data_IF_783962666855
#
_entry.id   IF_783962666855
#
_cell.length_a   1.000
_cell.length_b   1.000
_cell.length_c   1.000
_cell.angle_alpha   90.00
_cell.angle_beta   90.00
_cell.angle_gamma   90.00
#
_symmetry.space_group_name_H-M   'P 1'
#
loop_
_entity.id
_entity.type
_entity.pdbx_description
1 polymer ?
#
# COMPACT_ATOMS: atom_id res chain seq x y z
N UNK A 1 -35.89 54.99 -9.02
CA UNK A 1 -34.93 53.81 -9.93
C UNK A 1 -34.02 53.95 -9.24
N UNK A 2 -34.11 52.75 -8.46
CA UNK A 2 -33.24 51.60 -8.51
C UNK A 2 -31.62 51.77 -8.12
N UNK A 3 -31.06 51.69 -6.46
CA UNK A 3 -29.97 50.36 -6.71
C UNK A 3 -30.12 49.35 -5.47
N UNK A 4 -30.39 48.40 -5.01
CA UNK A 4 -30.44 47.17 -4.00
C UNK A 4 -28.90 47.25 -4.19
N UNK A 5 -28.59 47.47 -3.27
CA UNK A 5 -27.13 46.45 -3.10
C UNK A 5 -27.13 44.89 -2.32
N UNK A 6 -26.93 44.12 -2.99
CA UNK A 6 -26.64 42.76 -2.82
C UNK A 6 -25.91 42.76 -2.39
N UNK A 7 -25.43 41.98 -0.91
CA UNK A 7 -24.72 41.68 -0.40
C UNK A 7 -24.44 40.35 -0.64
N UNK A 8 -23.35 39.80 -0.83
CA UNK A 8 -23.02 38.05 -1.33
C UNK A 8 -23.16 37.35 0.78
N UNK A 9 -23.90 36.29 1.06
CA UNK A 9 -23.80 35.31 0.86
C UNK A 9 -22.57 34.38 1.16
N UNK A 10 -21.66 34.39 1.50
CA UNK A 10 -20.58 33.84 1.16
C UNK A 10 -20.92 32.49 2.50
N UNK A 11 -21.63 31.60 1.29
CA UNK A 11 -21.31 30.06 2.40
C UNK A 11 -19.80 29.56 2.05
N UNK A 12 -20.06 29.94 3.50
CA UNK A 12 -18.49 28.78 3.32
C UNK A 12 -18.95 27.41 3.33
N UNK A 13 -18.87 26.59 2.43
CA UNK A 13 -18.61 25.60 2.26
C UNK A 13 -17.28 24.84 3.24
N UNK A 14 -17.46 24.81 4.54
CA UNK A 14 -16.74 24.31 5.57
C UNK A 14 -16.98 22.65 4.72
N UNK A 15 -15.66 22.53 4.00
CA UNK A 15 -15.38 21.19 3.22
C UNK A 15 -14.85 20.58 4.62
N UNK A 16 -15.80 19.84 5.43
CA UNK A 16 -14.99 18.52 6.00
C UNK A 16 -14.31 17.32 5.48
N UNK A 17 -13.44 17.85 5.03
CA UNK A 17 -12.25 16.93 4.50
C UNK A 17 -11.76 15.83 6.21
N UNK A 18 -13.05 14.69 5.81
CA UNK A 18 -13.09 13.53 6.89
C UNK A 18 -11.82 13.51 6.95
N UNK A 19 -10.85 13.14 7.79
CA UNK A 19 -9.69 12.98 8.21
C UNK A 19 -9.21 11.09 8.24
N UNK A 20 -9.87 10.84 7.34
CA UNK A 20 -9.23 9.36 7.04
C UNK A 20 -7.55 9.41 7.44
N UNK A 21 -6.64 8.81 7.98
CA UNK A 21 -5.65 8.87 7.57
C UNK A 21 -5.19 8.23 6.42
N UNK A 22 -4.30 8.74 5.87
CA UNK A 22 -4.46 8.19 4.30
C UNK A 22 -3.42 6.93 4.31
N UNK A 23 -3.66 6.00 3.67
CA UNK A 23 -3.26 4.86 3.79
C UNK A 23 -1.33 5.02 3.24
N UNK A 24 -0.18 4.40 4.09
CA UNK A 24 1.17 4.89 3.75
C UNK A 24 1.98 4.03 4.25
N UNK A 25 2.69 3.31 3.26
CA UNK A 25 4.37 2.77 3.45
C UNK A 25 5.25 3.22 4.68
N UNK A 26 5.45 3.03 6.06
CA UNK A 26 6.22 3.46 6.35
C UNK A 26 7.59 2.42 6.28
N UNK A 27 8.71 3.18 5.98
CA UNK A 27 9.76 2.11 5.26
C UNK A 27 10.97 3.22 6.03
N UNK A 28 12.00 2.02 6.65
CA UNK A 28 13.32 2.92 7.56
C UNK A 28 12.25 4.26 8.18
N UNK A 29 11.34 4.42 8.63
CA UNK A 29 10.99 5.36 9.45
C UNK A 29 10.60 7.15 9.20
N UNK A 30 10.49 6.57 7.64
CA UNK A 30 9.43 7.74 6.30
C UNK A 30 8.18 7.53 5.76
N UNK A 31 7.92 8.11 5.88
CA UNK A 31 6.43 7.96 5.21
C UNK A 31 6.27 7.62 3.44
N UNK A 32 5.48 6.74 2.89
CA UNK A 32 5.47 6.45 1.30
C UNK A 32 3.93 6.86 1.34
N UNK A 33 3.61 7.49 -0.06
CA UNK A 33 2.01 7.23 0.26
C UNK A 33 1.78 7.80 -1.42
N UNK A 34 0.97 6.90 -2.01
CA UNK A 34 0.79 7.67 -3.75
C UNK A 34 0.31 8.48 -4.09
N UNK A 35 1.11 9.57 -4.70
CA UNK A 35 1.04 10.52 -5.87
C UNK A 35 2.23 11.39 -5.26
N UNK A 36 3.26 10.66 -3.96
CA UNK A 36 4.61 11.46 -3.60
C UNK A 36 5.26 10.84 -4.99
N UNK A 37 5.87 12.70 -5.61
CA UNK A 37 6.72 12.83 -6.49
C UNK A 37 8.06 12.17 -6.36
N UNK A 38 8.75 11.58 -7.36
CA UNK A 38 10.26 10.75 -7.23
C UNK A 38 10.87 11.60 -6.63
N UNK A 39 11.10 13.14 -6.90
CA UNK A 39 12.27 14.00 -6.08
C UNK A 39 11.68 13.94 -4.45
N UNK A 40 9.99 13.92 -3.98
CA UNK A 40 9.83 13.94 -2.75
C UNK A 40 10.29 12.20 -2.28
N UNK A 41 10.35 11.35 -2.88
CA UNK A 41 10.73 9.85 -2.55
C UNK A 41 12.49 10.08 -2.40
N UNK A 42 13.04 10.29 -3.44
CA UNK A 42 14.14 10.41 -3.05
C UNK A 42 14.98 11.14 -2.01
N UNK A 43 14.53 12.53 -1.77
CA UNK A 43 14.33 13.64 -0.44
C UNK A 43 14.38 12.65 0.71
N UNK A 44 13.20 11.87 0.76
CA UNK A 44 12.91 10.84 2.10
C UNK A 44 14.10 9.46 2.27
N UNK A 45 14.10 8.96 1.25
CA UNK A 45 15.09 7.86 1.43
C UNK A 45 17.00 7.80 0.89
N UNK A 46 17.02 8.94 0.29
CA UNK A 46 18.40 9.25 -0.62
C UNK A 46 18.36 8.51 -2.14
N UNK A 47 19.39 8.72 -2.19
CA UNK A 47 19.62 8.13 -3.68
C UNK A 47 19.16 6.65 -3.88
N UNK A 48 19.09 6.46 -5.48
CA UNK A 48 18.11 5.09 -5.42
C UNK A 48 19.35 4.24 -5.54
N UNK A 49 19.42 3.09 -5.66
CA UNK A 49 20.25 2.14 -6.05
C UNK A 49 20.06 1.71 -7.51
N UNK A 50 18.90 1.65 -7.61
CA UNK A 50 18.37 1.00 -8.97
C UNK A 50 17.68 1.76 -10.08
N UNK A 51 17.73 2.52 -10.65
CA UNK A 51 16.62 3.04 -11.63
C UNK A 51 16.24 2.61 -13.16
N UNK A 52 15.56 2.69 -13.74
CA UNK A 52 15.13 2.31 -15.06
C UNK A 52 14.03 3.13 -15.82
N UNK A 53 13.64 2.59 -16.40
CA UNK A 53 12.23 3.08 -17.08
C UNK A 53 10.90 2.58 -16.48
N UNK A 54 10.80 1.32 -15.77
CA UNK A 54 9.76 0.86 -15.25
C UNK A 54 9.71 1.12 -13.25
N UNK A 55 10.74 0.76 -13.01
CA UNK A 55 11.07 1.05 -11.90
C UNK A 55 12.53 1.70 -11.36
N UNK A 56 12.28 2.23 -9.56
CA UNK A 56 13.10 2.88 -9.06
C UNK A 56 13.28 1.96 -7.32
N UNK A 57 14.76 1.66 -7.03
CA UNK A 57 14.63 0.58 -6.28
C UNK A 57 15.87 1.51 -5.02
N UNK A 58 15.36 1.49 -3.89
CA UNK A 58 15.93 1.29 -3.05
C UNK A 58 16.55 0.40 -2.39
N UNK A 59 17.82 0.02 -1.35
CA UNK A 59 18.25 -0.58 -0.43
C UNK A 59 18.09 0.38 0.66
N UNK A 60 17.65 -0.23 1.89
CA UNK A 60 17.50 0.72 3.00
C UNK A 60 18.04 0.59 4.35
N UNK A 61 18.93 1.20 4.99
CA UNK A 61 19.62 1.18 6.03
C UNK A 61 19.55 -0.20 6.98
N UNK A 62 18.09 -0.39 6.91
CA UNK A 62 17.79 -1.40 7.74
C UNK A 62 17.74 -2.50 6.90
N UNK A 63 18.61 -2.87 5.65
CA UNK A 63 18.64 -4.26 4.69
C UNK A 63 16.94 -4.56 4.15
N UNK A 64 15.77 -4.09 4.60
CA UNK A 64 15.27 -3.82 3.66
C UNK A 64 15.17 -3.54 2.48
N UNK A 65 14.21 -3.25 1.42
CA UNK A 65 13.97 -3.01 -0.36
C UNK A 65 12.67 -2.14 0.00
N UNK A 66 12.85 -0.94 -1.11
CA UNK A 66 11.67 -0.13 -1.63
C UNK A 66 11.82 -0.38 -3.07
N UNK A 67 10.83 -1.21 -4.00
CA UNK A 67 10.83 -1.34 -5.42
C UNK A 67 9.22 0.20 -5.42
N UNK A 68 9.73 0.99 -6.43
CA UNK A 68 8.65 1.85 -6.47
C UNK A 68 8.51 2.56 -7.97
N UNK A 69 6.99 2.41 -8.32
CA UNK A 69 6.57 3.06 -10.14
C UNK A 69 6.25 4.30 -10.04
N UNK A 70 6.45 5.14 -11.01
CA UNK A 70 6.01 6.56 -11.12
C UNK A 70 5.27 6.94 -12.33
N UNK A 71 4.40 7.65 -12.56
CA UNK A 71 3.32 7.68 -13.26
C UNK A 71 3.45 9.62 -13.63
N UNK A 72 2.46 10.06 -14.10
CA UNK A 72 2.34 11.15 -14.54
C UNK A 72 1.49 12.05 -13.32
N UNK A 73 1.64 11.16 -12.23
CA UNK A 73 0.49 11.93 -10.87
C UNK A 73 1.58 11.72 -9.44
N UNK A 74 2.49 10.94 -9.80
CA UNK A 74 3.38 10.67 -8.65
C UNK A 74 3.95 8.88 -8.28
N UNK A 75 3.91 9.02 -7.66
CA UNK A 75 3.91 7.41 -6.95
C UNK A 75 2.49 6.54 -6.74
N UNK A 76 2.62 5.84 -7.89
CA UNK A 76 1.60 5.13 -8.64
C UNK A 76 1.63 3.97 -7.55
N UNK A 77 2.90 3.23 -7.64
CA UNK A 77 3.37 1.62 -6.63
C UNK A 77 4.22 1.84 -5.85
N UNK A 78 3.85 1.15 -4.57
CA UNK A 78 5.72 1.25 -3.87
C UNK A 78 5.23 0.05 -3.30
N UNK A 79 6.40 -1.35 -3.44
CA UNK A 79 6.18 -2.68 -2.59
C UNK A 79 7.42 -2.07 -1.52
N UNK A 80 7.25 -2.99 -0.45
CA UNK A 80 8.24 -2.67 0.82
C UNK A 80 8.27 -4.53 1.15
N UNK A 81 9.73 -4.87 0.89
CA UNK A 81 10.20 -6.11 1.05
C UNK A 81 10.92 -6.18 1.64
N UNK A 82 11.10 -7.46 2.54
CA UNK A 82 12.71 -7.90 3.40
C UNK A 82 12.24 -8.27 4.54
N UNK A 83 13.06 -8.70 5.26
CA UNK A 83 13.30 -9.26 6.53
C UNK A 83 13.15 -8.56 7.83
N UNK A 84 13.09 -7.50 7.96
CA UNK A 84 13.22 -6.58 8.93
C UNK A 84 12.16 -6.19 9.61
N UNK A 85 11.43 -6.45 10.94
CA UNK A 85 9.89 -6.33 11.24
C UNK A 85 9.72 -4.99 12.16
N UNK A 86 10.75 -3.41 11.92
CA UNK A 86 10.15 -2.05 12.01
C UNK A 86 9.43 -1.33 11.41
N UNK A 87 9.14 -1.86 9.42
CA UNK A 87 8.78 -1.13 8.78
C UNK A 87 6.84 -1.78 8.06
N UNK A 88 6.11 -1.05 8.61
CA UNK A 88 4.43 -1.60 8.13
C UNK A 88 3.93 -0.91 6.91
N UNK A 89 2.92 -0.86 7.01
CA UNK A 89 1.43 -0.38 6.08
C UNK A 89 1.11 0.16 7.27
N UNK A 90 0.39 1.21 7.00
CA UNK A 90 -0.65 1.28 8.00
C UNK A 90 -1.85 1.91 7.07
N UNK A 91 -2.90 1.30 7.55
CA UNK A 91 -4.51 1.42 7.16
C UNK A 91 -5.93 1.32 8.23
N UNK A 92 -6.54 1.99 7.76
CA UNK A 92 -7.72 1.92 8.72
C UNK A 92 -7.50 1.79 10.33
N UNK A 93 -6.00 3.21 10.57
CA UNK A 93 -5.81 2.99 12.15
C UNK A 93 -4.92 2.08 12.52
N UNK A 94 -4.65 0.74 11.63
CA UNK A 94 -3.94 -0.50 11.66
C UNK A 94 -2.38 -0.17 11.16
N UNK A 95 -1.82 -0.98 12.09
CA UNK A 95 0.24 -1.09 11.53
C UNK A 95 0.04 -2.40 11.51
N UNK A 96 0.06 -2.41 9.91
CA UNK A 96 0.88 -4.05 9.25
C UNK A 96 2.02 -4.27 9.22
N UNK A 97 2.82 -5.12 10.13
CA UNK A 97 4.06 -5.37 10.10
C UNK A 97 4.87 -6.23 8.81
N UNK A 98 5.78 -5.80 8.26
CA UNK A 98 6.50 -6.84 7.09
C UNK A 98 7.37 -7.50 8.11
N UNK A 99 7.07 -9.19 7.54
CA UNK A 99 7.94 -10.08 8.33
C UNK A 99 7.24 -10.14 10.04
N UNK A 100 6.20 -9.91 10.38
CA UNK A 100 5.85 -9.91 11.65
C UNK A 100 4.38 -10.80 11.92
N UNK A 101 3.28 -10.26 10.65
CA UNK A 101 2.38 -10.80 10.38
C UNK A 101 2.23 -11.63 9.65
N UNK A 102 0.85 -12.50 9.56
CA UNK A 102 0.86 -13.11 8.14
C UNK A 102 -0.17 -12.86 7.98
N UNK A 103 -0.93 -13.45 6.42
CA UNK A 103 -2.14 -13.26 6.04
C UNK A 103 -3.18 -13.64 7.12
N UNK A 104 -3.16 -14.91 7.52
CA UNK A 104 -4.49 -14.92 9.01
C UNK A 104 -4.33 -14.47 9.69
N UNK A 105 -3.18 -13.34 10.16
CA UNK A 105 -3.05 -12.33 11.50
C UNK A 105 -4.19 -11.41 10.64
N UNK A 106 -3.52 -10.81 9.63
CA UNK A 106 -4.07 -9.55 8.96
C UNK A 106 -5.58 -9.53 8.33
N UNK A 107 -5.77 -10.72 8.22
CA UNK A 107 -7.73 -10.88 7.68
C UNK A 107 -8.15 -10.90 9.23
N UNK A 108 -8.01 -11.33 10.54
CA UNK A 108 -8.51 -11.08 11.62
C UNK A 108 -8.68 -9.98 12.46
N UNK A 109 -7.44 -8.91 11.32
CA UNK A 109 -7.48 -7.66 12.17
C UNK A 109 -8.45 -6.41 11.28
N UNK A 110 -8.10 -7.15 10.23
CA UNK A 110 -8.69 -5.98 8.89
C UNK A 110 -10.12 -6.23 8.81
N UNK A 111 -10.42 -7.55 8.72
CA UNK A 111 -11.62 -8.40 8.72
C UNK A 111 -12.29 -8.03 7.17
N UNK A 112 -11.61 -7.41 6.55
CA UNK A 112 -12.36 -7.31 4.74
C UNK A 112 -11.17 -7.27 3.94
N UNK A 113 -11.39 -7.91 2.85
CA UNK A 113 -10.55 -8.27 2.17
C UNK A 113 -10.28 -9.32 1.05
N UNK A 114 -10.01 -9.58 -0.20
CA UNK A 114 -9.60 -10.57 -0.92
C UNK A 114 -8.43 -11.23 -0.70
N UNK A 115 -8.82 -12.82 -0.92
CA UNK A 115 -7.06 -13.44 -1.15
C UNK A 115 -7.19 -14.34 -2.20
N UNK A 116 -5.79 -14.07 -3.03
CA UNK A 116 -5.39 -14.26 -4.49
C UNK A 116 -4.44 -15.45 -4.20
N UNK A 117 -4.43 -16.45 -5.14
CA UNK A 117 -3.45 -17.28 -4.89
C UNK A 117 -3.20 -17.64 -6.77
N UNK A 118 -2.22 -17.49 -6.95
CA UNK A 118 -1.75 -17.69 -8.03
C UNK A 118 0.11 -18.83 -7.97
N UNK A 119 0.89 -19.02 -9.30
CA UNK A 119 1.46 -19.74 -9.56
C UNK A 119 2.64 -18.90 -10.52
N UNK A 120 3.87 -18.24 -9.88
CA UNK A 120 4.86 -17.98 -10.49
C UNK A 120 6.31 -19.32 -9.96
N UNK A 121 7.44 -19.22 -10.11
CA UNK A 121 8.61 -20.13 -9.64
C UNK A 121 8.32 -20.81 -8.23
N UNK A 122 7.15 -20.59 -7.61
CA UNK A 122 6.32 -21.01 -6.48
C UNK A 122 4.88 -20.43 -5.85
N UNK A 123 4.28 -20.90 -5.62
CA UNK A 123 2.64 -20.82 -4.72
C UNK A 123 3.46 -19.50 -4.34
N UNK A 124 2.25 -18.04 -4.33
CA UNK A 124 1.88 -16.87 -4.35
C UNK A 124 0.80 -17.17 -3.51
N UNK A 125 0.59 -16.06 -2.59
CA UNK A 125 -0.34 -15.56 -2.23
C UNK A 125 -0.34 -14.37 -1.62
N UNK A 126 -1.72 -13.37 -2.25
CA UNK A 126 -1.83 -12.14 -1.58
C UNK A 126 -2.98 -11.69 -1.18
N UNK A 127 -3.23 -11.48 0.09
CA UNK A 127 -4.28 -10.61 0.61
C UNK A 127 -4.44 -9.38 0.38
N UNK A 128 -5.41 -8.92 -0.56
CA UNK A 128 -5.84 -7.99 -0.95
C UNK A 128 -6.76 -7.20 -0.34
N UNK A 129 -6.77 -5.96 0.06
CA UNK A 129 -7.36 -4.84 0.91
C UNK A 129 -7.63 -3.20 -0.30
N UNK A 130 -8.75 -3.28 -0.70
CA UNK A 130 -9.30 -2.28 -1.71
C UNK A 130 -9.78 -0.60 -1.01
N UNK A 131 -8.51 0.31 -0.79
CA UNK A 131 -8.65 1.52 -0.55
C UNK A 131 -8.87 2.77 -1.16
N UNK A 132 -8.67 3.92 -0.83
CA UNK A 132 -8.86 4.45 -1.55
C UNK A 132 -10.34 5.36 -1.81
N UNK A 133 -10.19 6.36 -2.62
CA UNK A 133 -11.84 6.87 -3.14
C UNK A 133 -12.16 5.51 -4.41
N UNK A 134 -13.39 4.97 -4.09
CA UNK A 134 -14.28 3.83 -5.13
C UNK A 134 -13.03 2.32 -4.91
N UNK A 135 -12.00 2.85 -3.86
CA UNK A 135 -11.03 1.05 -4.04
C UNK A 135 -10.50 1.30 -5.23
N UNK A 136 -9.77 2.83 -5.28
CA UNK A 136 -8.86 3.10 -6.33
C UNK A 136 -7.46 2.30 -5.77
N UNK A 137 -7.23 2.42 -4.86
CA UNK A 137 -5.71 1.56 -3.95
C UNK A 137 -5.57 0.26 -3.85
N UNK A 138 -4.72 -0.56 -4.00
CA UNK A 138 -4.38 -1.70 -3.75
C UNK A 138 -3.26 -1.86 -2.71
N UNK A 139 -4.36 -2.34 -1.37
CA UNK A 139 -2.93 -2.67 -0.32
C UNK A 139 -2.66 -4.28 -0.71
N UNK A 140 -1.92 -4.52 -0.88
CA UNK A 140 -1.25 -5.88 -1.38
C UNK A 140 -0.47 -6.61 -0.03
N UNK A 141 -0.70 -7.55 0.81
CA UNK A 141 0.04 -8.51 1.50
C UNK A 141 0.27 -9.74 1.07
N UNK A 142 1.40 -9.64 0.93
CA UNK A 142 1.94 -10.93 -0.18
C UNK A 142 3.36 -12.07 0.64
N UNK A 143 3.52 -12.78 -0.20
CA UNK A 143 4.01 -13.77 1.29
C UNK A 143 4.05 -15.24 -0.02
N UNK A 144 4.75 -15.69 -0.64
CA UNK A 144 5.82 -16.78 -1.43
C UNK A 144 5.90 -18.00 -0.72
N UNK A 145 6.00 -19.00 -1.60
CA UNK A 145 6.44 -20.45 -1.27
C UNK A 145 6.64 -21.47 -2.07
N UNK A 146 7.56 -22.25 -2.12
CA UNK A 146 7.68 -23.39 -3.08
C UNK A 146 6.52 -24.89 -2.84
N UNK A 147 6.70 -25.71 -2.66
CA UNK A 147 5.49 -27.25 -2.76
C UNK A 147 4.82 -26.77 -1.20
N UNK A 148 4.14 -26.25 -1.39
CA UNK A 148 2.99 -25.97 0.32
C UNK A 148 1.83 -25.87 -0.30
N UNK A 149 0.56 -26.17 0.66
CA UNK A 149 -0.79 -26.01 1.01
C UNK A 149 -1.00 -24.20 0.79
N UNK A 150 -1.86 -24.11 0.60
CA UNK A 150 -2.46 -22.62 0.59
C UNK A 150 -2.72 -22.32 2.15
N UNK A 151 -3.01 -23.41 3.25
CA UNK A 151 -2.83 -23.14 5.07
C UNK A 151 -1.49 -22.68 5.15
N UNK A 152 -0.58 -23.13 4.73
CA UNK A 152 0.61 -23.08 4.91
C UNK A 152 1.08 -21.86 4.73
N UNK A 153 0.83 -21.63 3.59
CA UNK A 153 1.15 -20.31 2.70
C UNK A 153 0.73 -18.57 3.61
N UNK A 154 -0.81 -19.20 4.33
CA UNK A 154 -1.48 -18.13 4.61
C UNK A 154 -0.62 -17.98 5.93
N UNK A 155 -0.20 -19.01 6.66
CA UNK A 155 0.62 -18.77 7.84
C UNK A 155 1.90 -18.57 8.20
N UNK A 156 2.30 -18.16 6.91
CA UNK A 156 3.71 -17.90 6.77
C UNK A 156 3.55 -16.21 6.74
N UNK A 157 4.78 -15.82 7.12
CA UNK A 157 5.31 -14.19 7.67
C UNK A 157 4.98 -13.03 6.09
N UNK A 158 4.20 -12.38 6.09
CA UNK A 158 4.20 -11.24 4.73
C UNK A 158 5.93 -11.49 4.64
N UNK A 159 6.20 -11.34 3.43
CA UNK A 159 7.30 -10.78 2.99
C UNK A 159 7.99 -9.02 2.00
N UNK A 160 6.34 -9.18 1.65
CA UNK A 160 6.54 -8.12 0.90
C UNK A 160 5.13 -7.46 1.49
N UNK A 161 5.12 -5.98 1.38
CA UNK A 161 3.79 -4.99 1.65
C UNK A 161 3.77 -4.28 0.32
N UNK A 162 2.59 -4.01 -0.04
CA UNK A 162 2.36 -3.16 -1.36
C UNK A 162 1.46 -2.01 -1.69
N UNK A 163 1.13 -0.91 -1.96
CA UNK A 163 0.25 -0.01 -1.83
C UNK A 163 0.37 0.69 -3.49
N UNK A 164 -0.52 0.67 -4.05
CA UNK A 164 -0.75 1.29 -5.39
C UNK A 164 -1.49 0.99 -6.36
N UNK A 165 -1.70 0.95 -7.57
CA UNK A 165 -2.76 0.84 -8.45
C UNK A 165 -2.66 -0.50 -9.20
N UNK A 166 -1.08 -1.07 -8.55
CA UNK A 166 -1.38 -3.02 -9.38
C UNK A 166 -2.09 -3.59 -9.10
N UNK A 167 -2.42 -4.53 -10.13
CA UNK A 167 -3.13 -5.45 -9.68
C UNK A 167 -2.67 -6.66 -9.18
N UNK A 168 -3.27 -7.40 -8.00
CA UNK A 168 -3.28 -8.14 -7.50
C UNK A 168 -2.65 -9.85 -8.39
N UNK A 169 -1.75 -10.46 -7.68
CA UNK A 169 -1.33 -11.95 -8.47
C UNK A 169 -2.00 -12.66 -8.25
N UNK A 170 -2.55 -13.22 -9.29
CA UNK A 170 -3.38 -14.87 -9.57
C UNK A 170 -4.80 -14.58 -9.53
N UNK A 171 -5.70 -16.05 -8.83
CA UNK A 171 -7.20 -16.00 -9.11
C UNK A 171 -7.61 -15.36 -7.73
N UNK A 172 -8.66 -14.54 -7.43
CA UNK A 172 -9.15 -14.51 -6.43
C UNK A 172 -10.21 -15.33 -6.06
N UNK A 173 -9.96 -15.81 -4.76
CA UNK A 173 -10.79 -16.85 -4.30
C UNK A 173 -12.05 -16.73 -2.98
N UNK A 174 -11.34 -15.90 -2.10
CA UNK A 174 -12.44 -15.62 -1.26
C UNK A 174 -11.80 -14.12 -0.65
N UNK A 175 -13.57 -13.63 -0.84
CA UNK A 175 -13.47 -12.11 -0.49
C UNK A 175 -14.58 -11.73 0.92
N UNK A 176 -14.13 -11.06 1.59
CA UNK A 176 -15.05 -10.45 2.45
C UNK A 176 -14.94 -8.78 2.53
N UNK A 177 -16.16 -8.89 2.08
CA UNK A 177 -16.83 -6.63 1.85
C UNK A 177 -17.36 -6.22 3.38
N UNK A 178 -16.69 -5.41 3.37
CA UNK A 178 -17.19 -4.01 4.34
C UNK A 178 -18.91 -3.66 4.74
#
# INVERSE_FOLDING_TARGET
>A
MKLAKSILQASLFATTTSVFADDFISANGVKLTVGDSLKMVTSKLGKPTEKNSDFVIWKLKNGNKVAARFDQYGLSNVTLSGNVSTDYLYTDGIKIFLNKESINSIEKKLKYGCYHEGWGEGAIADYVVRSGAEGSINLIFNTWGGDITTKQLKSQKVSALSLGDDEPFGEQKYCHYQ
#
